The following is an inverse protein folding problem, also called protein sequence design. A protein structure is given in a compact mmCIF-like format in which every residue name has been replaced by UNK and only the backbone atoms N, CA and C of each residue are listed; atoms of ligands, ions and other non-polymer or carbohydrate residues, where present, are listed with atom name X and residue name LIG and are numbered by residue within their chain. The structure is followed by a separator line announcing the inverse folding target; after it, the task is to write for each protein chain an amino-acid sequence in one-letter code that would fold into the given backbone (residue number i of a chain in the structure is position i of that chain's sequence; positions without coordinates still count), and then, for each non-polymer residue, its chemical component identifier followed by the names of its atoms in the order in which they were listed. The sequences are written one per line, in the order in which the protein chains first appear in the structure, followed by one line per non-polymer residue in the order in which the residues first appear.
data_IF_502186724305
#
_entry.id   IF_502186724305
#
_cell.length_a   1.000
_cell.length_b   1.000
_cell.length_c   1.000
_cell.angle_alpha   90.00
_cell.angle_beta   90.00
_cell.angle_gamma   90.00
#
_symmetry.space_group_name_H-M   'P 1'
#
loop_
_entity.id
_entity.type
_entity.pdbx_description
1 polymer ?
#
# COMPACT_ATOMS: atom_id res chain seq x y z
N UNK A 1 0.95 9.58 -25.89
CA UNK A 1 0.65 9.96 -24.78
C UNK A 1 0.07 8.93 -23.41
N UNK A 2 0.59 9.38 -22.52
CA UNK A 2 0.31 8.54 -21.47
C UNK A 2 -1.07 8.57 -20.81
N UNK A 3 -1.82 7.67 -20.05
CA UNK A 3 -3.10 7.32 -19.70
C UNK A 3 -3.80 8.86 -19.28
N UNK A 4 -2.87 9.31 -18.02
CA UNK A 4 -3.19 10.68 -17.34
C UNK A 4 -2.60 12.40 -18.02
N UNK A 5 -1.71 12.04 -18.76
CA UNK A 5 -1.38 13.18 -19.55
C UNK A 5 -2.51 13.96 -19.83
N UNK A 6 -2.11 15.84 -19.36
CA UNK A 6 -3.14 16.36 -19.53
C UNK A 6 -4.16 16.99 -17.79
N UNK A 7 -4.12 15.67 -17.34
CA UNK A 7 -4.63 15.73 -15.68
C UNK A 7 -3.55 16.24 -14.70
N UNK A 8 -4.10 17.73 -14.10
CA UNK A 8 -3.38 17.93 -12.89
C UNK A 8 -4.01 18.28 -12.01
N UNK A 9 -2.67 17.78 -10.48
CA UNK A 9 -3.47 17.83 -9.41
C UNK A 9 -2.58 18.27 -8.58
N UNK A 10 -3.34 18.93 -7.22
CA UNK A 10 -2.81 19.85 -6.23
C UNK A 10 -2.54 18.72 -5.05
N UNK A 11 -1.44 18.41 -4.63
CA UNK A 11 -1.31 17.54 -3.67
C UNK A 11 -0.84 18.04 -2.16
N UNK A 12 -1.76 18.42 -1.31
CA UNK A 12 -1.32 18.84 0.29
C UNK A 12 -0.83 17.42 1.15
N UNK A 13 -0.82 16.17 0.72
CA UNK A 13 -0.95 15.10 1.40
C UNK A 13 0.37 15.06 1.78
N UNK A 14 0.37 14.39 3.04
CA UNK A 14 1.92 13.88 3.50
C UNK A 14 2.44 12.41 4.07
N UNK A 15 3.19 12.21 4.37
CA UNK A 15 3.76 10.56 4.91
C UNK A 15 3.67 10.06 3.51
N UNK A 16 2.23 8.94 3.86
CA UNK A 16 2.56 7.80 3.09
C UNK A 16 1.30 7.91 2.07
N UNK A 17 -0.10 7.51 2.98
CA UNK A 17 -1.31 7.12 1.53
C UNK A 17 -1.56 7.75 0.45
N UNK A 18 -1.64 9.59 0.72
CA UNK A 18 -1.77 10.22 -0.42
C UNK A 18 -0.41 10.92 -1.70
N UNK A 19 0.43 10.74 -0.74
CA UNK A 19 1.64 10.55 -1.16
C UNK A 19 2.24 9.63 -2.14
N UNK A 20 1.78 8.41 -2.19
CA UNK A 20 1.97 6.79 -2.51
C UNK A 20 1.21 7.36 -3.91
N UNK A 21 -0.28 7.48 -3.61
CA UNK A 21 -1.61 7.69 -4.31
C UNK A 21 -1.15 8.74 -5.98
N UNK A 22 -0.62 9.69 -5.48
CA UNK A 22 -0.34 11.09 -6.26
C UNK A 22 1.09 10.83 -6.79
N UNK A 23 1.64 9.48 -6.54
CA UNK A 23 3.29 8.97 -7.59
C UNK A 23 2.28 8.26 -8.25
N UNK A 24 1.25 7.25 -8.36
CA UNK A 24 0.89 6.56 -9.05
C UNK A 24 0.37 6.98 -10.01
N UNK A 25 -0.42 8.31 -10.04
CA UNK A 25 -0.84 8.90 -10.97
C UNK A 25 0.20 9.73 -11.90
N UNK A 26 1.12 10.43 -11.15
CA UNK A 26 3.03 10.90 -11.66
C UNK A 26 3.30 9.68 -12.69
N UNK A 27 3.38 8.36 -12.62
CA UNK A 27 3.96 7.50 -13.25
C UNK A 27 3.30 7.05 -14.27
N UNK A 28 1.39 7.79 -14.37
CA UNK A 28 0.93 7.55 -15.46
C UNK A 28 0.23 8.81 -16.35
N UNK A 29 1.70 9.46 -15.82
CA UNK A 29 1.64 10.91 -17.01
C UNK A 29 0.93 12.20 -15.85
N UNK A 30 0.17 11.99 -14.85
CA UNK A 30 -0.91 13.29 -14.32
C UNK A 30 0.44 14.18 -13.68
N UNK A 31 0.66 15.52 -14.33
CA UNK A 31 1.16 17.11 -13.29
C UNK A 31 0.64 16.83 -12.32
N UNK A 32 1.67 16.44 -10.81
CA UNK A 32 1.36 16.79 -9.74
C UNK A 32 2.40 17.96 -9.44
N UNK A 33 1.51 18.71 -8.64
CA UNK A 33 1.94 19.80 -7.49
C UNK A 33 1.88 19.57 -6.11
N UNK A 34 3.00 19.75 -5.38
CA UNK A 34 2.89 19.10 -4.13
C UNK A 34 3.29 20.69 -3.48
N UNK A 35 2.12 20.78 -2.91
CA UNK A 35 2.41 22.11 -2.31
C UNK A 35 2.70 21.44 -0.48
N UNK A 36 4.08 22.04 0.22
CA UNK A 36 4.35 21.61 1.38
C UNK A 36 4.52 23.11 2.12
N UNK A 37 4.71 22.70 3.80
CA UNK A 37 4.86 23.69 4.71
C UNK A 37 6.01 24.42 4.38
N UNK A 38 6.22 25.66 5.04
CA UNK A 38 7.64 25.65 4.90
C UNK A 38 8.89 25.17 5.54
N UNK A 39 8.63 24.33 6.76
CA UNK A 39 9.34 23.23 6.92
C UNK A 39 9.42 21.68 6.08
N UNK A 40 8.59 21.90 4.61
CA UNK A 40 8.46 20.63 3.86
C UNK A 40 7.71 19.52 4.65
N UNK A 41 7.24 18.36 3.68
CA UNK A 41 6.71 16.84 4.46
C UNK A 41 8.10 16.34 5.14
N UNK A 42 7.48 15.74 6.46
CA UNK A 42 8.12 15.17 7.62
C UNK A 42 9.05 14.45 6.77
N UNK A 43 8.33 13.61 5.57
CA UNK A 43 8.77 12.37 5.11
C UNK A 43 10.40 12.62 4.48
N UNK A 44 10.72 14.59 4.21
CA UNK A 44 11.93 14.54 3.46
C UNK A 44 12.70 14.24 4.70
N UNK A 45 12.45 14.55 5.99
CA UNK A 45 14.06 14.35 7.31
C UNK A 45 13.76 13.13 7.52
N UNK A 46 13.37 11.80 6.93
CA UNK A 46 13.34 10.55 7.41
C UNK A 46 14.06 9.57 6.47
N UNK A 47 15.32 8.73 7.52
CA UNK A 47 16.27 7.95 7.50
C UNK A 47 15.71 6.76 6.46
N UNK A 48 16.44 6.06 5.98
CA UNK A 48 17.88 6.35 5.22
C UNK A 48 18.23 7.60 4.28
N UNK A 49 19.47 8.33 4.63
CA UNK A 49 19.44 9.09 3.38
C UNK A 49 20.37 8.83 2.31
N UNK A 50 19.94 9.28 1.21
CA UNK A 50 21.71 8.97 -0.24
C UNK A 50 21.22 10.03 -1.23
N UNK A 51 22.41 10.61 -1.32
CA UNK A 51 22.61 11.87 -1.63
C UNK A 51 22.38 12.81 -1.63
N UNK A 52 21.99 12.70 -0.12
CA UNK A 52 21.43 14.28 0.87
C UNK A 52 19.92 14.07 0.87
N UNK A 53 19.12 13.01 0.36
CA UNK A 53 17.84 13.04 0.10
C UNK A 53 17.24 11.72 0.77
N UNK A 54 16.24 11.72 1.54
CA UNK A 54 15.39 10.49 1.81
C UNK A 54 14.85 9.68 1.04
N UNK A 55 15.59 8.64 1.06
CA UNK A 55 15.00 7.33 0.45
C UNK A 55 13.55 7.19 0.29
N UNK A 56 12.75 7.38 1.23
CA UNK A 56 11.57 7.05 1.64
C UNK A 56 10.92 8.52 1.19
N UNK A 57 10.87 9.53 0.98
CA UNK A 57 10.33 10.92 0.45
C UNK A 57 10.68 10.46 -0.96
N UNK A 58 11.63 10.00 -1.50
CA UNK A 58 12.21 9.74 -2.88
C UNK A 58 10.99 8.96 -3.73
N UNK A 59 11.03 7.71 -2.96
CA UNK A 59 9.95 6.73 -3.14
C UNK A 59 8.37 7.24 -3.53
N UNK A 60 7.88 7.82 -2.68
CA UNK A 60 6.73 8.59 -2.64
C UNK A 60 6.38 9.72 -3.21
N UNK A 61 7.43 10.36 -3.58
CA UNK A 61 7.19 12.12 -4.13
C UNK A 61 8.04 11.86 -5.38
N UNK A 62 8.81 11.17 -6.23
CA UNK A 62 9.43 10.94 -7.19
C UNK A 62 8.30 11.47 -8.29
N UNK A 63 8.92 12.71 -9.39
CA UNK A 63 8.11 12.99 -10.50
C UNK A 63 7.26 13.95 -10.27
N UNK A 64 7.14 14.31 -8.84
CA UNK A 64 6.23 15.52 -8.80
C UNK A 64 7.05 17.08 -8.90
N UNK A 65 6.37 17.81 -8.36
CA UNK A 65 6.77 19.20 -8.24
C UNK A 65 6.73 19.84 -7.52
N UNK A 66 7.55 20.72 -6.95
CA UNK A 66 7.58 21.21 -5.05
C UNK A 66 7.34 22.59 -5.25
N UNK A 67 6.17 22.90 -4.32
CA UNK A 67 6.27 24.56 -4.19
C UNK A 67 5.60 25.01 -2.69
N UNK A 68 6.41 25.40 -1.79
CA UNK A 68 6.10 26.16 -0.78
C UNK A 68 4.96 27.46 -0.47
N UNK A 69 4.32 26.75 0.10
CA UNK A 69 2.94 27.94 0.39
C UNK A 69 2.96 27.68 2.12
N UNK A 70 3.21 29.06 3.32
CA UNK A 70 2.13 29.10 4.10
C UNK A 70 1.05 29.32 3.93
N UNK A 71 0.11 28.55 3.96
CA UNK A 71 -1.37 28.90 3.71
C UNK A 71 -2.10 29.63 4.92
N UNK A 72 -1.67 29.76 5.96
CA UNK A 72 -1.63 30.57 6.86
C UNK A 72 -1.45 32.59 6.31
N UNK A 73 -0.95 32.73 5.18
CA UNK A 73 -0.80 33.81 4.42
C UNK A 73 -1.52 33.88 3.48
N UNK A 74 -2.33 35.22 3.55
CA UNK A 74 -3.51 35.52 2.29
C UNK A 74 -2.95 35.29 1.28
N UNK A 75 -1.94 35.65 0.66
CA UNK A 75 -1.09 36.19 -0.61
C UNK A 75 -0.90 34.71 -1.13
N UNK A 76 -0.21 34.02 0.00
CA UNK A 76 0.11 32.22 -0.77
C UNK A 76 -1.34 31.58 -0.92
N UNK A 77 -2.66 31.83 0.15
CA UNK A 77 -3.53 30.92 -0.37
C UNK A 77 -4.43 31.69 -1.29
N UNK A 78 -3.98 33.15 -2.35
CA UNK A 78 -4.72 33.23 -3.16
C UNK A 78 -3.95 32.68 -4.37
N UNK A 79 -2.84 32.67 -4.33
CA UNK A 79 -1.45 31.38 -5.09
C UNK A 79 -2.11 30.10 -4.79
N UNK A 80 -2.74 29.39 -4.01
CA UNK A 80 -3.10 28.42 -3.96
C UNK A 80 -4.94 28.21 -5.18
N UNK A 81 -4.98 29.08 -4.59
CA UNK A 81 -6.63 29.32 -5.59
C UNK A 81 -6.27 29.64 -6.88
N UNK A 82 -5.51 30.06 -7.64
CA UNK A 82 -4.91 29.77 -9.17
C UNK A 82 -4.58 28.87 -9.41
N UNK A 83 -3.70 28.32 -8.49
CA UNK A 83 -3.81 26.33 -8.56
C UNK A 83 -4.70 25.96 -9.34
N UNK A 84 -5.50 25.71 -8.40
CA UNK A 84 -6.67 24.80 -7.89
C UNK A 84 -7.90 25.53 -8.88
N UNK A 85 -7.81 26.93 -9.94
CA UNK A 85 -8.72 26.97 -10.70
C UNK A 85 -7.96 26.22 -12.43
N UNK A 86 -7.05 26.05 -12.40
CA UNK A 86 -6.56 25.60 -13.34
C UNK A 86 -6.29 23.71 -13.19
N UNK A 87 -6.64 23.40 -12.12
CA UNK A 87 -6.39 21.66 -12.03
C UNK A 87 -7.60 20.95 -12.22
N UNK A 88 -7.40 19.82 -12.02
CA UNK A 88 -8.34 18.40 -12.28
C UNK A 88 -8.69 18.08 -10.49
N UNK A 89 -7.61 18.17 -9.85
CA UNK A 89 -7.67 17.05 -8.68
C UNK A 89 -7.12 17.85 -7.51
N UNK A 90 -7.78 18.13 -6.47
CA UNK A 90 -7.22 18.48 -5.26
C UNK A 90 -7.12 17.20 -4.12
N UNK A 91 -6.01 16.90 -3.55
CA UNK A 91 -5.24 15.92 -2.81
C UNK A 91 -5.17 16.84 -1.45
N UNK A 92 -5.82 16.26 -0.17
CA UNK A 92 -5.24 16.43 0.98
C UNK A 92 -5.38 15.46 2.11
N UNK A 93 -4.47 15.14 3.75
CA UNK A 93 -4.83 14.12 4.28
C UNK A 93 -4.80 14.96 5.66
N UNK A 94 -5.69 15.69 5.67
CA UNK A 94 -5.50 16.62 7.24
C UNK A 94 -6.27 16.03 8.04
N UNK A 95 -6.70 16.28 9.39
CA UNK A 95 -7.72 16.05 10.35
C UNK A 95 -8.61 16.78 10.12
N UNK A 96 -10.09 16.02 10.44
CA UNK A 96 -11.15 16.79 10.23
C UNK A 96 -11.33 18.22 10.96
N UNK A 97 -11.79 19.58 9.71
CA UNK A 97 -11.79 20.74 10.25
C UNK A 97 -10.79 21.59 10.16
N UNK A 98 -9.23 21.05 9.41
CA UNK A 98 -8.16 21.53 9.63
C UNK A 98 -8.42 22.50 7.60
N UNK A 99 -8.66 21.73 7.00
CA UNK A 99 -9.05 22.36 5.70
C UNK A 99 -9.84 23.67 6.17
N UNK A 100 -11.26 23.16 6.67
CA UNK A 100 -12.21 24.32 6.52
C UNK A 100 -11.25 26.02 7.72
N UNK A 101 -10.36 25.53 8.05
CA UNK A 101 -10.01 26.71 8.65
C UNK A 101 -8.95 27.55 8.13
N UNK A 102 -8.17 26.29 7.10
CA UNK A 102 -7.52 27.06 5.96
C UNK A 102 -7.92 27.22 4.97
N UNK A 103 -9.39 27.53 4.61
CA UNK A 103 -10.24 28.40 3.74
C UNK A 103 -10.01 27.73 2.30
N UNK A 104 -9.67 25.95 2.27
CA UNK A 104 -9.27 25.19 1.20
C UNK A 104 -10.26 23.80 1.12
N UNK A 105 -11.21 23.96 2.22
CA UNK A 105 -12.40 22.73 2.08
C UNK A 105 -12.84 22.62 0.66
N UNK A 106 -13.52 21.51 0.71
CA UNK A 106 -14.64 21.61 -0.67
C UNK A 106 -15.12 22.51 -1.16
N UNK A 107 -16.49 22.81 -0.26
CA UNK A 107 -17.37 23.96 -0.83
C UNK A 107 -16.45 25.21 -1.13
N UNK A 108 -15.10 25.49 -0.69
CA UNK A 108 -14.69 26.89 -0.70
C UNK A 108 -14.16 26.76 -2.46
N UNK A 109 -13.21 25.36 -2.47
CA UNK A 109 -12.65 25.09 -3.69
C UNK A 109 -13.43 25.02 -4.87
N UNK A 110 -14.95 24.22 -4.80
CA UNK A 110 -15.81 24.11 -5.84
C UNK A 110 -16.39 24.80 -6.10
N UNK A 111 -16.59 25.98 -5.33
CA UNK A 111 -17.04 27.57 -5.94
C UNK A 111 -16.03 28.15 -6.47
N UNK A 112 -15.02 28.16 -6.68
CA UNK A 112 -13.62 28.42 -7.64
C UNK A 112 -13.62 27.64 -8.87
N UNK A 113 -13.58 26.18 -8.60
CA UNK A 113 -13.95 25.22 -10.04
C UNK A 113 -14.47 24.31 -9.62
N UNK A 114 -15.97 24.44 -10.70
CA UNK A 114 -16.79 23.14 -10.60
C UNK A 114 -16.69 22.25 -10.70
N UNK A 115 -15.85 22.02 -11.60
CA UNK A 115 -14.90 20.39 -11.88
C UNK A 115 -13.90 20.00 -11.36
N UNK A 116 -13.41 20.20 -9.97
CA UNK A 116 -12.74 19.96 -9.32
C UNK A 116 -13.23 18.50 -8.18
N UNK A 117 -12.06 17.48 -8.57
CA UNK A 117 -11.96 16.24 -7.69
C UNK A 117 -11.51 16.51 -6.42
N UNK A 118 -12.47 16.84 -5.37
CA UNK A 118 -11.26 16.93 -3.95
C UNK A 118 -11.43 15.45 -3.17
N UNK A 119 -10.13 15.20 -3.44
CA UNK A 119 -10.08 13.88 -1.99
C UNK A 119 -8.97 14.07 -1.08
N UNK A 120 -9.98 14.07 0.32
CA UNK A 120 -9.68 13.74 1.56
C UNK A 120 -9.25 12.30 1.86
N UNK A 121 -8.27 12.60 2.47
CA UNK A 121 -7.93 11.29 3.21
C UNK A 121 -7.83 11.26 4.77
N UNK A 122 -8.57 10.35 5.69
CA UNK A 122 -8.65 10.86 6.87
C UNK A 122 -8.38 9.25 7.54
N UNK A 123 -7.69 9.17 9.20
CA UNK A 123 -7.93 7.71 9.63
C UNK A 123 -9.45 7.37 9.59
N UNK A 124 -10.37 7.83 9.94
CA UNK A 124 -11.62 7.47 9.90
C UNK A 124 -12.98 8.06 9.53
N UNK A 125 -12.32 8.93 8.62
CA UNK A 125 -13.07 9.97 7.60
C UNK A 125 -13.73 11.24 8.03
N UNK A 126 -14.32 11.93 7.50
CA UNK A 126 -14.35 13.07 7.90
C UNK A 126 -15.61 13.41 8.74
N UNK A 127 -16.45 12.24 9.24
CA UNK A 127 -17.76 12.51 10.45
C UNK A 127 -17.68 11.25 11.15
N UNK A 128 -18.71 10.99 12.28
CA UNK A 128 -18.68 10.24 12.79
C UNK A 128 -18.03 9.78 14.24
N UNK A 129 -18.04 8.89 15.27
CA UNK A 129 -17.57 9.06 16.32
C UNK A 129 -15.94 8.74 16.60
N UNK A 130 -15.39 8.40 15.36
CA UNK A 130 -13.88 8.67 15.46
C UNK A 130 -13.14 9.96 14.76
N UNK A 131 -13.79 10.79 14.06
CA UNK A 131 -13.44 11.24 13.31
C UNK A 131 -12.53 12.52 13.62
N UNK A 132 -12.45 12.94 14.95
CA UNK A 132 -11.13 13.81 15.91
C UNK A 132 -10.24 12.38 16.29
N UNK A 133 -10.26 11.45 16.36
CA UNK A 133 -9.50 10.72 17.04
C UNK A 133 -8.19 10.66 16.15
N UNK A 134 -6.75 11.14 17.02
CA UNK A 134 -5.49 10.73 16.16
C UNK A 134 -5.36 9.71 15.96
N UNK A 135 -4.76 8.87 14.93
CA UNK A 135 -4.48 8.05 14.35
C UNK A 135 -3.22 7.92 13.14
N UNK A 136 -2.20 7.15 13.29
CA UNK A 136 -1.93 6.26 12.16
C UNK A 136 -2.54 4.77 11.67
N UNK A 137 -1.54 4.34 10.30
CA UNK A 137 -1.54 3.05 9.95
C UNK A 137 -2.29 2.33 11.36
N UNK A 138 -1.02 1.84 12.23
CA UNK A 138 -1.13 1.16 13.34
C UNK A 138 -2.34 1.40 14.00
N UNK A 139 -2.86 1.62 14.30
CA UNK A 139 -4.00 2.43 15.15
C UNK A 139 -5.10 2.23 14.57
N UNK A 140 -5.06 2.54 13.12
CA UNK A 140 -6.45 2.25 12.22
C UNK A 140 -6.53 0.63 12.19
N UNK A 141 -5.18 -0.37 12.32
CA UNK A 141 -5.65 -1.65 11.79
C UNK A 141 -6.04 -2.18 13.24
N UNK A 142 -5.46 -1.97 14.67
CA UNK A 142 -5.73 -2.37 15.91
C UNK A 142 -7.77 -1.61 15.61
N UNK A 143 -7.99 -1.12 15.71
CA UNK A 143 -9.51 -0.31 15.55
C UNK A 143 -10.40 -0.87 14.51
N UNK A 144 -10.29 -1.56 13.66
CA UNK A 144 -10.31 -2.47 12.49
C UNK A 144 -10.51 -3.69 12.95
N UNK A 145 -9.88 -4.43 14.06
CA UNK A 145 -9.59 -5.60 14.51
C UNK A 145 -8.63 -5.81 13.78
N UNK A 146 -7.72 -5.83 12.64
CA UNK A 146 -7.17 -6.51 11.88
C UNK A 146 -5.96 -6.97 12.61
N UNK A 147 -5.29 -6.31 13.78
CA UNK A 147 -4.18 -6.73 14.65
C UNK A 147 -4.66 -8.33 15.62
N UNK A 148 -5.91 -8.09 15.84
CA UNK A 148 -6.21 -9.31 16.23
C UNK A 148 -6.28 -10.76 16.03
N UNK A 149 -5.93 -10.87 14.83
CA UNK A 149 -5.49 -11.88 13.85
C UNK A 149 -3.99 -12.15 13.27
N UNK A 150 -3.28 -10.99 13.78
CA UNK A 150 -1.87 -10.68 13.10
C UNK A 150 -0.66 -11.01 14.33
N UNK A 151 -0.90 -12.47 14.61
CA UNK A 151 -0.47 -12.99 15.80
C UNK A 151 0.72 -14.29 15.48
N UNK A 152 1.52 -14.83 16.10
CA UNK A 152 2.57 -16.09 16.08
C UNK A 152 1.62 -16.97 16.12
N UNK A 153 -0.23 -17.50 16.44
CA UNK A 153 -0.43 -18.44 16.35
C UNK A 153 -1.03 -18.69 18.07
N UNK A 154 -0.46 -17.90 18.92
CA UNK A 154 -0.55 -17.45 20.37
C UNK A 154 -1.49 -16.82 20.60
N UNK A 155 -2.37 -15.59 19.94
CA UNK A 155 -2.84 -15.34 20.11
C UNK A 155 -2.83 -13.62 20.46
N UNK A 156 -1.57 -13.35 20.17
CA UNK A 156 -0.40 -12.22 21.27
C UNK A 156 0.09 -11.55 20.24
N UNK A 157 -0.97 -10.23 19.37
CA UNK A 157 -0.75 -9.34 18.93
C UNK A 157 0.84 -8.99 18.70
N UNK A 158 0.79 -9.02 16.71
CA UNK A 158 2.73 -8.64 16.26
C UNK A 158 2.07 -7.09 15.56
N UNK A 159 3.15 -6.15 15.52
CA UNK A 159 3.32 -5.49 14.52
C UNK A 159 3.29 -5.57 13.10
N UNK A 160 2.55 -5.58 12.45
CA UNK A 160 2.61 -5.78 10.86
C UNK A 160 4.02 -5.02 10.33
N UNK A 161 4.52 -5.47 9.72
CA UNK A 161 5.36 -5.07 8.31
C UNK A 161 5.26 -4.45 7.80
N UNK A 162 3.76 -4.45 7.06
CA UNK A 162 3.18 -3.87 6.05
C UNK A 162 1.91 -3.11 6.27
N UNK A 163 2.11 -1.75 5.77
CA UNK A 163 1.00 -0.39 6.28
C UNK A 163 0.02 -0.81 5.54
N UNK A 164 -1.03 -1.48 6.50
CA UNK A 164 -2.23 -2.03 5.33
C UNK A 164 -3.45 -0.92 5.40
N UNK A 165 -3.60 -0.68 6.59
CA UNK A 165 -4.55 1.27 6.10
C UNK A 165 -4.23 2.13 5.35
N UNK A 166 -2.89 2.29 5.33
CA UNK A 166 -2.07 3.23 4.28
C UNK A 166 -2.51 2.98 3.04
N UNK A 167 -2.40 1.66 2.79
CA UNK A 167 -2.01 1.16 1.17
C UNK A 167 -3.12 0.68 1.02
N UNK A 168 -4.26 0.04 1.68
CA UNK A 168 -5.60 0.26 0.91
C UNK A 168 -6.07 1.62 0.72
N UNK A 169 -6.11 2.46 1.81
CA UNK A 169 -6.06 4.24 1.36
C UNK A 169 -6.40 4.20 0.40
N UNK A 170 -4.87 4.86 0.01
CA UNK A 170 -3.88 4.61 -1.36
C UNK A 170 -4.23 4.37 -2.51
N UNK A 171 -4.59 2.94 -2.48
CA UNK A 171 -5.82 2.25 -3.36
C UNK A 171 -7.15 2.49 -3.64
N UNK A 172 -8.06 2.82 -2.81
CA UNK A 172 -9.10 3.16 -2.50
C UNK A 172 -9.42 4.97 -2.75
N UNK A 173 -8.57 5.67 -2.54
CA UNK A 173 -8.61 7.17 -3.20
C UNK A 173 -7.91 7.15 -4.91
N UNK A 174 -6.48 6.07 -5.26
CA UNK A 174 -6.68 6.26 -6.69
C UNK A 174 -7.75 6.10 -7.22
N UNK A 175 -8.66 5.01 -6.99
CA UNK A 175 -9.79 3.97 -7.51
C UNK A 175 -11.24 4.94 -7.62
N UNK A 176 -11.64 5.26 -6.63
CA UNK A 176 -12.58 6.66 -6.48
C UNK A 176 -12.08 7.71 -7.48
N UNK A 177 -10.75 8.46 -7.23
CA UNK A 177 -10.33 9.99 -8.19
C UNK A 177 -10.68 8.66 -9.65
N UNK A 178 -10.37 8.09 -10.26
CA UNK A 178 -10.57 7.47 -11.48
C UNK A 178 -11.98 7.38 -12.04
N UNK A 179 -12.91 6.98 -11.15
CA UNK A 179 -14.41 7.11 -11.10
C UNK A 179 -14.91 8.24 -11.29
N UNK A 180 -14.28 9.12 -10.22
CA UNK A 180 -14.80 10.84 -10.60
C UNK A 180 -14.58 11.62 -11.70
N UNK A 181 -13.35 11.20 -12.22
CA UNK A 181 -12.90 11.60 -13.60
C UNK A 181 -13.73 10.88 -14.87
N UNK A 182 -13.92 9.62 -14.76
CA UNK A 182 -15.04 9.08 -15.28
C UNK A 182 -16.43 9.42 -15.82
N UNK A 183 -16.96 9.65 -14.18
CA UNK A 183 -18.02 11.04 -13.95
C UNK A 183 -17.96 11.96 -14.54
N UNK A 184 -17.06 12.63 -14.00
CA UNK A 184 -17.09 14.13 -14.23
C UNK A 184 -16.86 14.68 -16.17
N UNK A 185 -16.70 13.04 -16.92
CA UNK A 185 -16.69 13.26 -18.47
C UNK A 185 -18.17 13.86 -19.02
N UNK A 186 -19.24 12.93 -18.02
CA UNK A 186 -20.47 12.92 -18.33
C UNK A 186 -21.27 14.03 -17.68
N UNK A 187 -20.65 14.77 -16.39
CA UNK A 187 -21.54 15.39 -16.15
C UNK A 187 -21.17 17.05 -15.81
N UNK A 188 -19.80 17.16 -16.24
CA UNK A 188 -19.15 18.25 -16.45
C UNK A 188 -18.73 18.83 -15.08
N UNK A 189 -19.12 18.32 -13.95
CA UNK A 189 -18.91 18.42 -12.63
C UNK A 189 -18.19 17.61 -11.78
N UNK A 190 -17.10 18.11 -11.13
CA UNK A 190 -16.63 17.28 -9.92
C UNK A 190 -17.28 16.70 -9.20
N UNK A 191 -16.66 16.27 -7.60
CA UNK A 191 -16.73 15.77 -6.75
C UNK A 191 -16.32 15.47 -5.49
N UNK A 192 -16.76 14.98 -4.27
CA UNK A 192 -16.13 15.31 -3.14
C UNK A 192 -15.87 13.79 -2.95
N UNK A 193 -14.71 13.23 -2.29
CA UNK A 193 -14.11 11.78 -1.87
C UNK A 193 -13.63 12.15 -0.19
N UNK A 194 -14.62 11.38 0.32
CA UNK A 194 -14.16 11.00 2.06
C UNK A 194 -13.47 10.00 1.68
N UNK A 195 -12.34 9.50 1.96
CA UNK A 195 -11.81 8.01 2.09
C UNK A 195 -10.84 8.30 3.64
N UNK A 196 -11.52 6.98 4.09
CA UNK A 196 -11.23 6.83 5.64
C UNK A 196 -10.26 5.74 5.43
N UNK A 197 -9.35 5.83 5.78
CA UNK A 197 -8.19 4.44 5.92
C UNK A 197 -8.79 3.12 7.08
N UNK A 198 -9.62 3.44 7.76
CA UNK A 198 -10.70 2.32 8.56
C UNK A 198 -11.78 1.87 7.35
N UNK A 199 -12.27 2.46 7.08
CA UNK A 199 -13.30 2.14 5.81
C UNK A 199 -12.25 1.10 4.32
N UNK A 200 -11.47 1.64 4.09
CA UNK A 200 -10.76 1.35 3.35
C UNK A 200 -10.16 -0.13 3.98
N UNK A 201 -9.65 -0.60 4.81
CA UNK A 201 -9.07 -1.64 5.19
C UNK A 201 -10.39 -3.00 5.37
N UNK A 202 -11.49 -2.28 5.78
CA UNK A 202 -12.36 -3.24 5.88
C UNK A 202 -13.00 -4.55 5.00
N UNK A 203 -12.93 -3.65 3.41
CA UNK A 203 -13.38 -4.86 2.70
C UNK A 203 -12.38 -6.29 2.31
N UNK A 204 -10.79 -5.64 2.45
CA UNK A 204 -9.96 -7.00 2.37
C UNK A 204 -9.85 -7.60 3.49
N UNK A 205 -10.10 -8.12 5.04
CA UNK A 205 -10.95 -8.59 6.17
C UNK A 205 -11.41 -9.73 5.79
N UNK A 206 -12.38 -9.44 4.39
CA UNK A 206 -14.02 -10.37 4.29
C UNK A 206 -13.28 -11.70 4.41
N UNK A 207 -12.09 -12.22 3.84
CA UNK A 207 -11.67 -13.70 3.93
C UNK A 207 -11.68 -14.42 5.00
N UNK A 208 -11.19 -13.92 5.67
CA UNK A 208 -10.92 -14.35 7.25
C UNK A 208 -12.01 -13.81 8.47
N UNK A 209 -12.24 -12.60 8.35
CA UNK A 209 -13.86 -12.13 8.85
C UNK A 209 -14.88 -13.13 9.22
N UNK A 210 -15.00 -14.08 8.46
CA UNK A 210 -16.20 -14.83 8.09
C UNK A 210 -16.92 -15.29 9.12
N UNK A 211 -16.40 -16.03 10.58
CA UNK A 211 -17.10 -16.54 11.36
C UNK A 211 -17.42 -14.92 12.63
N UNK A 212 -17.20 -14.15 12.33
CA UNK A 212 -17.65 -12.44 12.69
C UNK A 212 -18.49 -12.00 12.22
N UNK A 213 -18.64 -11.76 10.76
CA UNK A 213 -19.49 -11.38 10.20
C UNK A 213 -20.91 -12.37 10.13
N UNK A 214 -20.84 -14.09 9.99
CA UNK A 214 -21.85 -14.43 9.72
C UNK A 214 -22.52 -14.75 11.38
N UNK A 215 -21.47 -15.31 12.78
CA UNK A 215 -21.59 -15.74 14.01
C UNK A 215 -21.69 -14.89 15.32
N UNK A 216 -20.95 -13.77 15.38
CA UNK A 216 -20.21 -12.90 16.03
C UNK A 216 -19.13 -13.15 16.68
N UNK A 217 -18.26 -14.45 16.51
CA UNK A 217 -17.47 -14.98 16.84
C UNK A 217 -16.28 -14.42 16.52
N UNK A 218 -15.25 -14.20 17.77
CA UNK A 218 -13.85 -14.15 17.24
C UNK A 218 -13.08 -15.28 16.45
N UNK A 219 -11.93 -14.52 15.61
CA UNK A 219 -11.71 -15.24 14.50
C UNK A 219 -9.94 -15.44 15.59
N UNK A 220 -9.69 -16.47 15.18
CA UNK A 220 -8.51 -16.95 15.66
C UNK A 220 -7.23 -17.77 14.99
N UNK A 221 -6.11 -16.95 14.59
CA UNK A 221 -5.28 -17.06 13.58
C UNK A 221 -4.86 -18.63 13.55
N UNK A 222 -4.80 -19.22 14.52
CA UNK A 222 -4.24 -20.30 14.49
C UNK A 222 -5.53 -21.56 14.08
N UNK A 223 -7.08 -21.02 13.80
CA UNK A 223 -7.63 -22.25 13.05
C UNK A 223 -8.44 -21.85 11.55
N UNK A 224 -7.71 -20.50 11.36
CA UNK A 224 -7.99 -20.11 10.03
C UNK A 224 -7.12 -20.61 8.98
N UNK A 225 -7.64 -20.85 7.90
CA UNK A 225 -6.81 -21.55 6.58
C UNK A 225 -5.87 -20.51 6.01
N UNK A 226 -5.83 -19.31 5.54
CA UNK A 226 -4.91 -18.65 5.94
C UNK A 226 -3.81 -17.81 6.60
N UNK A 227 -4.23 -17.82 7.91
CA UNK A 227 -3.15 -17.37 8.81
C UNK A 227 -2.82 -18.46 9.78
N UNK A 228 -2.18 -19.64 9.00
CA UNK A 228 -1.47 -20.61 9.80
C UNK A 228 -1.98 -21.74 10.53
N UNK A 229 -3.36 -21.59 10.38
CA UNK A 229 -4.09 -23.20 10.74
C UNK A 229 -3.81 -24.01 9.80
N UNK A 230 -3.24 -23.89 8.83
CA UNK A 230 -3.50 -24.88 7.80
C UNK A 230 -1.86 -25.17 7.61
N UNK A 231 -1.80 -26.42 7.70
CA UNK A 231 -0.19 -27.21 7.35
C UNK A 231 0.38 -26.67 5.96
N UNK A 232 -0.55 -26.47 5.29
CA UNK A 232 -0.61 -25.99 3.78
C UNK A 232 -0.32 -24.62 3.05
N UNK A 233 -0.82 -24.29 4.40
CA UNK A 233 -0.79 -22.45 4.41
C UNK A 233 0.21 -22.15 5.64
N UNK A 234 1.48 -22.07 6.04
CA UNK A 234 2.32 -21.54 6.70
C UNK A 234 3.74 -21.21 6.70
N UNK A 235 4.62 -20.97 7.49
CA UNK A 235 5.76 -21.08 7.48
C UNK A 235 6.98 -21.90 8.32
N UNK A 236 7.76 -22.18 8.00
CA UNK A 236 8.74 -23.84 8.39
C UNK A 236 10.39 -22.98 8.24
N UNK A 237 11.07 -23.70 9.10
CA UNK A 237 12.26 -23.14 9.67
C UNK A 237 13.14 -23.89 8.90
N UNK A 238 14.09 -23.78 8.18
CA UNK A 238 15.21 -24.89 7.56
C UNK A 238 16.54 -25.07 8.79
N UNK A 239 17.44 -25.73 8.01
CA UNK A 239 18.48 -26.25 8.71
C UNK A 239 19.33 -25.17 8.78
N UNK A 240 19.54 -24.17 8.24
CA UNK A 240 20.38 -22.77 8.30
C UNK A 240 19.87 -21.32 8.92
N UNK A 241 18.60 -21.87 10.04
CA UNK A 241 18.06 -20.99 10.64
C UNK A 241 17.06 -20.17 9.65
N UNK A 242 17.40 -20.14 8.48
CA UNK A 242 16.14 -19.58 7.30
C UNK A 242 14.71 -20.08 7.63
N UNK A 243 13.90 -19.31 6.73
CA UNK A 243 12.42 -20.10 6.10
C UNK A 243 12.55 -20.45 5.02
N UNK A 244 10.83 -21.18 4.61
CA UNK A 244 10.24 -21.37 3.41
C UNK A 244 8.79 -21.15 3.87
N UNK A 245 8.19 -20.88 3.09
CA UNK A 245 6.64 -21.23 2.68
C UNK A 245 5.56 -22.08 2.17
N UNK A 246 4.53 -22.87 2.62
CA UNK A 246 3.91 -23.68 1.38
C UNK A 246 2.39 -22.58 1.69
N UNK A 247 2.48 -22.26 0.50
CA UNK A 247 1.47 -21.26 0.16
C UNK A 247 0.13 -21.46 -0.32
N UNK A 248 -0.09 -22.68 -0.71
CA UNK A 248 -1.28 -23.28 -1.40
C UNK A 248 -1.79 -24.66 -1.06
N UNK A 249 -3.07 -24.52 -0.53
CA UNK A 249 -3.60 -25.84 0.28
C UNK A 249 -4.22 -26.70 -1.31
N UNK A 250 -4.30 -26.30 -2.33
CA UNK A 250 -4.79 -27.25 -3.32
C UNK A 250 -4.57 -28.51 -3.37
N UNK A 251 -5.35 -29.69 -3.51
CA UNK A 251 -5.05 -30.77 -3.47
C UNK A 251 -4.08 -30.77 -4.39
N UNK A 252 -3.65 -30.90 -5.59
CA UNK A 252 -2.52 -31.25 -6.41
C UNK A 252 -1.36 -30.49 -5.64
N UNK A 253 -1.43 -29.36 -4.30
CA UNK A 253 0.09 -29.21 -4.26
C UNK A 253 0.17 -30.31 -3.05
N UNK A 254 -0.54 -30.35 -1.57
CA UNK A 254 -0.97 -31.45 -1.13
C UNK A 254 -0.38 -32.80 -1.28
N UNK A 255 -1.02 -33.47 -2.95
CA UNK A 255 -0.47 -34.91 -3.23
C UNK A 255 0.20 -34.61 -3.55
N UNK A 256 1.63 -33.92 -4.36
CA UNK A 256 2.48 -33.93 -5.31
C UNK A 256 3.78 -33.99 -4.06
N UNK A 257 3.42 -32.59 -2.96
CA UNK A 257 4.48 -32.70 -1.86
C UNK A 257 4.30 -33.87 -0.87
N UNK A 258 3.36 -34.60 -0.45
CA UNK A 258 3.32 -35.59 0.58
C UNK A 258 3.44 -37.12 -0.14
N UNK A 259 3.44 -37.07 -1.51
CA UNK A 259 3.91 -38.21 -2.37
C UNK A 259 5.16 -38.31 -2.52
N UNK A 260 5.96 -37.24 -2.84
CA UNK A 260 7.53 -37.19 -2.65
C UNK A 260 8.34 -37.32 -1.60
N UNK A 261 7.39 -37.02 -0.40
CA UNK A 261 8.19 -37.06 0.40
C UNK A 261 7.92 -38.52 1.05
N UNK A 262 6.71 -39.23 0.53
CA UNK A 262 6.32 -40.66 1.00
C UNK A 262 5.45 -40.49 2.29
N UNK A 263 4.59 -40.01 2.18
CA UNK A 263 3.84 -39.46 3.52
C UNK A 263 2.30 -38.71 3.01
N UNK A 264 1.71 -40.09 1.99
CA UNK A 264 0.31 -40.10 1.28
C UNK A 264 -0.46 -40.15 2.10
N UNK A 265 -0.51 -40.82 4.18
CA UNK A 265 -0.89 -40.83 4.82
C UNK A 265 -1.97 -39.65 5.26
N UNK A 266 -0.89 -38.57 5.49
CA UNK A 266 -1.24 -37.03 5.90
C UNK A 266 -2.25 -36.30 4.47
N UNK A 267 -2.37 -36.83 3.51
CA UNK A 267 -2.97 -36.49 2.30
C UNK A 267 -4.53 -35.64 3.25
N UNK A 268 -5.41 -36.71 3.33
CA UNK A 268 -6.49 -36.04 3.91
C UNK A 268 -6.77 -35.54 4.82
N UNK A 269 -5.85 -35.76 5.71
CA UNK A 269 -5.45 -34.40 6.86
C UNK A 269 -5.24 -33.05 6.55
N UNK A 270 -4.34 -32.98 5.75
CA UNK A 270 -3.79 -31.93 5.23
C UNK A 270 -4.95 -30.98 4.47
N UNK A 271 -6.27 -31.57 3.64
CA UNK A 271 -7.12 -31.26 2.86
C UNK A 271 -7.98 -31.17 3.96
N UNK A 272 -8.38 -31.49 5.15
CA UNK A 272 -9.52 -31.35 6.70
C UNK A 272 -9.34 -30.06 6.96
N UNK A 273 -10.06 -29.40 7.88
CA UNK A 273 -10.49 -28.78 8.26
C UNK A 273 -8.81 -27.72 9.00
N UNK A 274 -8.85 -26.72 9.07
CA UNK A 274 -7.48 -26.29 9.54
C UNK A 274 -7.81 -26.05 11.18
N UNK A 275 -6.47 -25.93 11.87
CA UNK A 275 -6.55 -26.20 13.12
C UNK A 275 -5.60 -27.26 13.68
N UNK A 276 -6.18 -27.23 14.93
CA UNK A 276 -5.14 -28.26 15.55
C UNK A 276 -5.31 -29.47 14.91
N UNK A 277 -5.72 -30.47 14.59
CA UNK A 277 -6.16 -31.51 13.95
C UNK A 277 -4.96 -31.74 12.63
N UNK A 278 -4.70 -30.26 12.21
CA UNK A 278 -3.42 -30.87 11.43
C UNK A 278 -2.15 -30.76 12.34
N UNK A 279 -2.13 -30.61 13.38
CA UNK A 279 -0.63 -30.53 14.13
C UNK A 279 0.27 -32.19 13.55
N UNK A 280 -0.49 -33.21 13.39
CA UNK A 280 0.43 -34.07 13.13
C UNK A 280 1.22 -33.68 12.10
N UNK A 281 0.55 -33.34 10.86
CA UNK A 281 1.28 -32.78 9.55
C UNK A 281 1.83 -31.73 9.49
N UNK A 282 1.87 -30.90 10.73
CA UNK A 282 2.99 -29.73 10.61
C UNK A 282 3.89 -29.61 11.71
N UNK A 283 3.55 -31.08 12.36
CA UNK A 283 5.15 -31.25 13.03
C UNK A 283 6.18 -32.16 12.04
N UNK A 284 5.47 -33.08 11.28
CA UNK A 284 5.98 -33.26 10.11
C UNK A 284 7.23 -32.62 9.35
N UNK A 285 6.24 -32.18 8.67
CA UNK A 285 6.82 -30.57 8.23
C UNK A 285 8.27 -29.82 8.40
N UNK A 286 7.73 -29.34 9.83
CA UNK A 286 8.69 -28.74 10.48
C UNK A 286 9.70 -29.77 10.54
N UNK A 287 9.65 -31.43 10.88
CA UNK A 287 10.91 -32.83 11.35
C UNK A 287 11.27 -32.61 9.70
N UNK A 288 11.03 -32.52 9.20
CA UNK A 288 11.56 -32.73 7.72
C UNK A 288 12.08 -31.48 6.78
N UNK A 289 11.82 -29.78 7.38
CA UNK A 289 12.32 -28.55 6.39
C UNK A 289 13.43 -28.28 7.32
N UNK A 290 13.58 -28.69 8.61
CA UNK A 290 15.38 -28.67 8.97
C UNK A 290 16.24 -29.50 9.04
N UNK A 291 15.94 -30.66 8.10
CA UNK A 291 16.67 -31.39 7.56
C UNK A 291 17.77 -31.13 6.26
N UNK A 292 17.51 -30.02 5.69
CA UNK A 292 17.91 -29.33 4.42
C UNK A 292 18.22 -27.84 5.11
N UNK A 293 19.22 -26.98 4.22
CA UNK A 293 19.23 -25.30 4.16
C UNK A 293 18.22 -25.38 3.11
N UNK A 294 17.53 -23.96 3.05
CA UNK A 294 16.68 -22.92 2.74
C UNK A 294 16.95 -23.61 0.81
N UNK A 295 18.01 -23.38 0.44
CA UNK A 295 18.98 -23.27 -0.79
C UNK A 295 18.52 -24.47 -1.46
N UNK A 296 19.03 -25.83 -0.34
CA UNK A 296 18.86 -27.30 -0.84
C UNK A 296 17.41 -27.19 -1.21
N UNK A 297 16.22 -26.85 -0.15
CA UNK A 297 14.79 -27.23 -0.85
C UNK A 297 14.69 -26.44 -1.71
N UNK A 298 15.32 -24.88 -1.77
CA UNK A 298 14.73 -24.52 -3.48
C UNK A 298 15.15 -25.59 -4.37
N UNK A 299 16.30 -25.72 -4.93
CA UNK A 299 16.58 -27.02 -5.65
C UNK A 299 15.76 -28.43 -5.71
N UNK A 300 15.55 -28.55 -4.75
CA UNK A 300 14.52 -29.58 -4.42
C UNK A 300 13.03 -29.36 -4.69
N UNK A 301 12.54 -27.93 -4.73
CA UNK A 301 11.50 -27.97 -5.06
C UNK A 301 11.41 -27.49 -6.73
N UNK A 302 12.55 -27.34 -7.18
CA UNK A 302 12.26 -26.73 -8.48
C UNK A 302 11.68 -27.10 -9.77
N UNK A 303 11.37 -28.76 -9.72
CA UNK A 303 10.61 -29.68 -10.69
C UNK A 303 9.32 -30.15 -10.03
N UNK A 304 8.91 -29.46 -9.21
CA UNK A 304 7.59 -30.22 -8.53
C UNK A 304 6.92 -29.02 -8.18
N UNK A 305 5.54 -29.36 -8.97
CA UNK A 305 3.93 -28.53 -9.16
C UNK A 305 3.57 -27.75 -7.52
N UNK A 306 4.48 -26.97 -6.64
CA UNK A 306 3.62 -27.23 -5.37
C UNK A 306 4.00 -25.73 -4.95
N UNK A 307 2.85 -25.06 -4.30
CA UNK A 307 3.24 -23.63 -3.90
C UNK A 307 4.18 -23.65 -2.66
N UNK A 308 5.35 -22.99 -2.97
CA UNK A 308 6.40 -23.51 -2.22
C UNK A 308 7.03 -21.85 -2.64
N UNK A 309 8.04 -21.17 -1.93
CA UNK A 309 8.62 -20.35 -1.37
C UNK A 309 9.92 -19.76 -0.45
N UNK A 310 11.06 -19.30 -0.68
CA UNK A 310 11.63 -19.38 0.12
C UNK A 310 11.42 -18.09 0.60
N UNK A 311 11.67 -17.81 2.04
CA UNK A 311 11.22 -16.55 2.74
C UNK A 311 12.74 -15.79 2.55
N UNK A 312 13.00 -14.58 1.96
CA UNK A 312 14.01 -14.03 1.40
C UNK A 312 14.03 -12.52 1.81
N UNK A 313 15.01 -11.95 2.33
CA UNK A 313 15.19 -10.66 2.64
C UNK A 313 14.94 -9.73 1.48
N UNK A 314 14.90 -8.03 1.54
CA UNK A 314 15.22 -7.16 0.86
C UNK A 314 16.11 -7.42 -0.09
N UNK A 315 17.23 -7.61 0.61
CA UNK A 315 18.73 -7.50 -0.56
C UNK A 315 18.47 -8.97 -1.53
N UNK A 316 18.17 -9.83 -1.00
CA UNK A 316 18.09 -11.22 -2.00
C UNK A 316 16.50 -11.24 -2.79
N UNK A 317 15.80 -10.20 -2.37
CA UNK A 317 14.49 -10.01 -3.21
C UNK A 317 14.50 -9.02 -4.17
N UNK A 318 15.46 -8.49 -3.64
CA UNK A 318 16.10 -7.29 -4.66
C UNK A 318 16.85 -7.97 -6.00
N UNK A 319 17.17 -8.53 -6.01
CA UNK A 319 18.38 -9.23 -6.91
C UNK A 319 17.23 -10.67 -7.61
N UNK A 320 16.35 -10.63 -7.25
CA UNK A 320 15.63 -11.96 -7.69
C UNK A 320 15.07 -11.57 -9.47
N UNK A 321 15.57 -12.59 -10.44
CA UNK A 321 14.99 -11.98 -11.58
C UNK A 321 13.59 -11.95 -12.23
N UNK A 322 12.46 -12.08 -11.83
CA UNK A 322 11.75 -11.99 -11.74
C UNK A 322 11.19 -10.30 -11.35
N UNK A 323 11.83 -9.69 -10.08
CA UNK A 323 11.37 -8.05 -10.05
C UNK A 323 12.30 -7.15 -10.85
N UNK A 324 13.52 -7.45 -11.40
CA UNK A 324 14.56 -7.48 -12.43
C UNK A 324 13.60 -7.40 -14.19
N UNK A 325 12.98 -8.56 -13.93
CA UNK A 325 12.65 -8.58 -16.00
C UNK A 325 11.26 -7.66 -15.57
N UNK A 326 10.40 -7.48 -14.45
CA UNK A 326 9.27 -6.89 -14.23
C UNK A 326 9.43 -5.28 -14.22
N UNK A 327 11.26 -5.29 -13.90
CA UNK A 327 11.01 -3.61 -13.91
C UNK A 327 10.79 -2.69 -12.46
N UNK A 328 10.12 -3.75 -11.26
CA UNK A 328 10.03 -2.96 -10.36
C UNK A 328 10.99 -2.57 -9.17
N UNK A 329 12.49 -2.54 -9.78
CA UNK A 329 13.32 -1.93 -9.37
C UNK A 329 14.31 -0.93 -10.60
N UNK A 330 13.97 0.17 -10.43
CA UNK A 330 14.52 1.20 -11.69
C UNK A 330 15.75 1.66 -10.74
N UNK A 331 17.26 2.34 -11.32
CA UNK A 331 18.30 3.10 -11.31
C UNK A 331 18.16 3.80 -11.80
N UNK A 332 18.33 5.08 -11.19
CA UNK A 332 18.30 6.69 -11.27
C UNK A 332 20.04 6.86 -12.05
N UNK A 333 20.07 7.76 -12.19
CA UNK A 333 21.61 8.60 -13.07
C UNK A 333 22.59 8.42 -12.53
N UNK A 334 22.08 8.88 -10.76
CA UNK A 334 23.63 8.83 -9.65
C UNK A 334 23.65 7.44 -9.01
N UNK A 335 22.98 6.42 -9.41
CA UNK A 335 22.80 5.00 -9.14
C UNK A 335 21.62 4.74 -8.16
N UNK A 336 21.15 5.57 -7.73
CA UNK A 336 19.69 5.88 -6.71
C UNK A 336 18.68 4.77 -6.92
N UNK A 337 17.86 3.93 -6.67
CA UNK A 337 17.29 2.95 -6.68
C UNK A 337 15.56 3.35 -6.33
N UNK A 338 14.44 3.67 -7.25
CA UNK A 338 13.28 3.60 -6.62
C UNK A 338 12.15 2.72 -7.52
N UNK A 339 11.44 2.17 -6.67
CA UNK A 339 10.23 1.01 -7.09
C UNK A 339 9.62 1.49 -8.20
N UNK A 340 9.59 0.83 -8.89
CA UNK A 340 8.27 0.78 -10.77
C UNK A 340 7.33 0.58 -10.55
N UNK A 341 6.19 1.37 -11.21
CA UNK A 341 4.65 1.21 -11.27
C UNK A 341 4.25 -0.17 -11.90
N UNK A 342 3.71 -0.65 -10.22
CA UNK A 342 3.01 -1.77 -10.42
C UNK A 342 2.20 -2.07 -11.73
N UNK A 343 1.14 -0.88 -12.25
CA UNK A 343 0.41 -0.76 -13.31
C UNK A 343 1.26 -0.91 -14.95
N UNK A 344 1.23 -2.20 -15.58
CA UNK A 344 1.52 -1.66 -16.71
C UNK A 344 0.55 -2.16 -17.93
N UNK A 345 0.88 -1.10 -18.47
CA UNK A 345 -0.38 -0.97 -19.49
C UNK A 345 0.83 -1.56 -21.15
N UNK A 346 -0.04 -1.89 -21.95
CA UNK A 346 0.69 -2.83 -22.96
C UNK A 346 0.66 -1.52 -24.14
N UNK A 347 -0.26 -0.84 -24.09
CA UNK A 347 0.04 0.08 -25.51
C UNK A 347 0.51 1.55 -25.02
N UNK A 348 0.50 2.32 -23.77
CA UNK A 348 1.26 3.42 -23.37
C UNK A 348 1.50 3.08 -21.64
N UNK A 349 2.84 2.30 -21.68
CA UNK A 349 3.42 2.02 -20.66
C UNK A 349 3.63 3.24 -19.35
N UNK A 350 3.18 3.01 -18.25
CA UNK A 350 3.87 4.12 -17.43
C UNK A 350 5.44 4.74 -17.27
N UNK A 351 5.74 5.71 -16.66
CA UNK A 351 7.31 6.27 -16.54
C UNK A 351 7.59 7.03 -15.43
N UNK A 352 8.17 5.94 -14.88
CA UNK A 352 8.44 5.97 -13.42
C UNK A 352 9.89 7.08 -13.42
N UNK A 353 9.46 8.25 -12.96
CA UNK A 353 10.92 9.59 -12.67
C UNK A 353 11.43 8.69 -11.63
N UNK A 354 13.22 8.93 -11.82
CA UNK A 354 13.91 8.27 -10.52
C UNK A 354 14.26 9.67 -9.42
N UNK A 355 13.83 10.83 -9.67
CA UNK A 355 14.01 11.97 -9.22
C UNK A 355 13.16 12.54 -8.51
N UNK A 356 13.19 12.65 -6.93
CA UNK A 356 12.33 13.71 -6.04
C UNK A 356 12.58 15.04 -6.51
N UNK A 357 11.45 15.87 -6.22
CA UNK A 357 11.88 17.85 -6.33
C UNK A 357 12.75 18.03 -4.63
N UNK A 358 13.81 18.72 -5.00
CA UNK A 358 14.07 19.35 -3.80
C UNK A 358 12.88 20.52 -2.88
N UNK A 359 13.16 21.15 -1.68
CA UNK A 359 11.88 21.71 -1.45
C UNK A 359 11.75 23.08 -1.99
N UNK A 360 10.88 23.53 -2.55
CA UNK A 360 10.47 24.56 -3.58
C UNK A 360 10.86 24.57 -4.32
N UNK A 361 11.56 23.42 -5.00
CA UNK A 361 12.35 23.30 -6.94
C UNK A 361 11.22 24.10 -7.32
N UNK A 362 10.02 24.00 -7.61
CA UNK A 362 9.03 24.86 -8.55
C UNK A 362 8.50 25.51 -8.05
N UNK A 363 8.75 26.76 -6.62
CA UNK A 363 7.85 27.53 -6.76
C UNK A 363 7.27 29.21 -7.32
N UNK A 364 8.57 28.82 -8.84
CA UNK A 364 7.74 30.08 -9.92
C UNK A 364 6.81 29.73 -10.41
N UNK A 365 6.26 28.25 -10.24
CA UNK A 365 5.02 28.17 -11.02
C UNK A 365 3.87 29.30 -10.59
N UNK A 366 3.76 30.10 -8.71
CA UNK A 366 2.97 30.85 -8.61
C UNK A 366 3.25 32.26 -8.46
N UNK A 367 4.04 32.25 -9.59
CA UNK A 367 4.47 33.97 -9.54
C UNK A 367 3.86 34.33 -10.37
N UNK A 368 3.01 34.18 -11.50
CA UNK A 368 2.34 34.69 -12.63
C UNK A 368 0.45 34.60 -12.09
N UNK A 369 0.64 33.73 -10.76
CA UNK A 369 -1.33 33.71 -10.53
C UNK A 369 -1.56 34.89 -9.41
#
# INVERSE_FOLDING_TARGET
MSKLSGIRVVDLSLFLPGPMMTSMLADHGAEIIKIEPPGGDPARQMEPFEEGQSVWFRNINRGKQSVVLDLKQKDNLQKLYGLVEESDIFVEAFRPGVANRLEIDYETLSAINPMIIYCSISAFGQDGPLAHHPAHDLAVEAFAGFMSVNDKGDGEPVVPAFPAADASSSLAALSGILMALIGRERTGIGDYLDIAMYDSLLPWCGHFAGPSLAHGEAVHSATQRSLGGSAFYNVYKTKDDRHIVLGGRESKFVKNLLKALKREDLIDLCLGPPGPSQNPAKIFLQETFVTRSRDEWVNWFKDKDVCFAPVLDFVEGFSEPQLIFRQMLIEGPKGQKVFGSPIKFKNEPGSVSTIAPELDEHGSLTNSL
#
